data_IF_423271693657
#
_entry.id   IF_423271693657
#
_cell.length_a   1.000
_cell.length_b   1.000
_cell.length_c   1.000
_cell.angle_alpha   90.00
_cell.angle_beta   90.00
_cell.angle_gamma   90.00
#
_symmetry.space_group_name_H-M   'P 1'
#
loop_
_entity.id
_entity.type
_entity.pdbx_description
1 polymer ?
#
# COMPACT_ATOMS: atom_id res chain seq x y z
N UNK A 1 -14.43 -28.99 22.43
CA UNK A 1 -13.47 -27.86 21.70
C UNK A 1 -13.20 -28.38 19.72
N UNK A 2 -13.98 -28.03 18.89
CA UNK A 2 -14.41 -28.62 17.70
C UNK A 2 -12.64 -28.46 16.82
N UNK A 3 -12.04 -29.46 16.38
CA UNK A 3 -11.12 -29.15 15.68
C UNK A 3 -11.38 -28.71 14.33
N UNK A 4 -10.66 -27.50 13.81
CA UNK A 4 -10.25 -27.58 12.46
C UNK A 4 -9.53 -28.54 11.81
N UNK A 5 -10.11 -28.62 10.68
CA UNK A 5 -8.96 -29.84 9.69
C UNK A 5 -8.49 -28.67 8.30
N UNK A 6 -7.41 -29.69 7.50
CA UNK A 6 -6.69 -28.69 6.94
C UNK A 6 -7.53 -27.86 5.51
N UNK A 7 -8.81 -28.92 4.93
CA UNK A 7 -9.55 -27.78 4.01
C UNK A 7 -9.85 -27.25 4.79
N UNK A 8 -10.46 -26.88 5.95
CA UNK A 8 -11.20 -26.04 6.72
C UNK A 8 -10.66 -25.02 6.78
N UNK A 9 -9.03 -25.01 7.20
CA UNK A 9 -7.98 -24.06 7.30
C UNK A 9 -7.75 -23.37 6.36
N UNK A 10 -7.55 -24.11 4.91
CA UNK A 10 -7.09 -23.43 3.82
C UNK A 10 -8.67 -22.33 3.43
N UNK A 11 -9.69 -22.54 3.73
CA UNK A 11 -10.91 -22.14 3.68
C UNK A 11 -10.75 -20.80 4.31
N UNK A 12 -10.61 -20.86 5.43
CA UNK A 12 -10.31 -19.64 6.61
C UNK A 12 -9.36 -18.94 5.91
N UNK A 13 -8.17 -19.12 5.51
CA UNK A 13 -6.93 -18.60 5.00
C UNK A 13 -7.57 -17.73 3.40
N UNK A 14 -8.24 -18.44 2.54
CA UNK A 14 -8.82 -18.15 1.33
C UNK A 14 -9.96 -16.90 1.50
N UNK A 15 -10.80 -17.32 2.63
CA UNK A 15 -11.94 -16.18 2.70
C UNK A 15 -11.61 -14.88 3.30
N UNK A 16 -9.90 -14.93 4.44
CA UNK A 16 -9.13 -13.84 5.17
C UNK A 16 -8.53 -13.24 3.63
N UNK A 17 -7.67 -13.69 2.95
CA UNK A 17 -7.58 -12.67 1.69
C UNK A 17 -8.08 -12.23 1.14
N UNK A 18 -9.60 -12.85 0.97
CA UNK A 18 -10.38 -11.89 0.05
C UNK A 18 -11.47 -10.52 1.05
N UNK A 19 -11.23 -11.41 1.66
CA UNK A 19 -12.25 -10.20 2.56
C UNK A 19 -10.85 -9.22 3.19
N UNK A 20 -9.78 -9.66 3.31
CA UNK A 20 -8.96 -8.40 3.80
C UNK A 20 -8.54 -7.22 2.88
N UNK A 21 -8.59 -8.35 1.29
CA UNK A 21 -8.31 -7.34 0.01
C UNK A 21 -9.41 -6.42 -0.36
N UNK A 22 -10.77 -7.20 0.05
CA UNK A 22 -11.95 -5.96 -0.24
C UNK A 22 -12.08 -5.15 0.89
N UNK A 23 -11.79 -5.18 2.20
CA UNK A 23 -11.69 -4.40 3.14
C UNK A 23 -10.71 -2.95 3.02
N UNK A 24 -9.23 -3.69 2.37
CA UNK A 24 -8.16 -2.67 2.23
C UNK A 24 -8.83 -1.46 0.72
N UNK A 25 -9.66 -2.27 0.51
CA UNK A 25 -10.22 -1.80 -1.13
C UNK A 25 -11.24 -0.87 -0.98
N UNK A 26 -12.12 -0.77 -0.32
CA UNK A 26 -13.25 -0.11 0.33
C UNK A 26 -12.50 1.31 1.33
N UNK A 27 -11.37 1.02 2.10
CA UNK A 27 -11.26 1.83 3.42
C UNK A 27 -9.99 2.60 2.43
N UNK A 28 -9.29 2.10 1.67
CA UNK A 28 -8.34 3.28 0.59
C UNK A 28 -9.13 3.89 -0.44
N UNK A 29 -10.43 3.67 -0.35
CA UNK A 29 -11.18 4.54 -1.68
C UNK A 29 -10.76 4.03 -3.13
N UNK A 30 -10.42 2.92 -3.31
CA UNK A 30 -10.10 2.24 -4.26
C UNK A 30 -11.23 2.60 -5.41
N UNK A 31 -12.35 2.15 -4.85
CA UNK A 31 -13.44 2.09 -6.04
C UNK A 31 -14.61 2.74 -5.17
N UNK A 32 -16.00 3.22 -6.32
CA UNK A 32 -16.91 3.63 -6.13
C UNK A 32 -17.86 3.00 -5.29
N UNK A 33 -18.33 3.36 -4.14
CA UNK A 33 -19.58 2.75 -3.39
C UNK A 33 -20.49 1.35 -4.05
N UNK A 34 -20.85 1.60 -5.38
CA UNK A 34 -21.45 0.75 -6.40
C UNK A 34 -20.68 -0.73 -6.26
N UNK A 35 -19.53 -0.40 -6.44
CA UNK A 35 -18.51 -1.59 -6.16
C UNK A 35 -18.38 -2.17 -4.94
N UNK A 36 -19.44 -2.26 -3.94
CA UNK A 36 -19.53 -2.84 -2.81
C UNK A 36 -20.82 -3.21 -2.33
N UNK A 37 -20.56 -4.42 -1.28
CA UNK A 37 -22.15 -4.78 -0.45
C UNK A 37 -21.99 -4.44 0.61
N UNK A 38 -22.90 -4.18 1.85
CA UNK A 38 -22.66 -4.89 2.92
C UNK A 38 -22.59 -5.94 3.62
N UNK A 39 -21.53 -6.29 4.46
CA UNK A 39 -21.30 -7.74 4.91
C UNK A 39 -20.97 -7.87 6.10
N UNK A 40 -21.63 -8.93 7.00
CA UNK A 40 -20.92 -8.89 8.81
C UNK A 40 -19.85 -10.14 8.49
N UNK A 41 -18.66 -9.97 9.22
CA UNK A 41 -17.78 -10.95 9.22
C UNK A 41 -17.36 -10.98 10.90
N UNK A 42 -17.77 -12.26 11.45
CA UNK A 42 -17.55 -12.24 12.81
C UNK A 42 -18.10 -11.05 13.56
N UNK A 43 -18.79 -10.40 13.46
CA UNK A 43 -19.75 -9.38 14.03
C UNK A 43 -18.88 -7.61 13.88
N UNK A 44 -18.02 -8.04 12.79
CA UNK A 44 -17.76 -6.91 12.24
C UNK A 44 -18.47 -6.62 11.11
N UNK A 45 -18.69 -5.20 10.88
CA UNK A 45 -19.27 -4.69 9.63
C UNK A 45 -18.87 -4.74 8.49
N UNK A 46 -18.56 -4.42 7.49
CA UNK A 46 -17.42 -4.93 6.42
C UNK A 46 -18.11 -4.51 5.60
N UNK A 47 -17.34 -4.37 3.89
CA UNK A 47 -17.54 -4.03 2.33
C UNK A 47 -17.25 -5.15 1.94
N UNK A 48 -17.76 -6.15 1.07
CA UNK A 48 -17.63 -6.99 0.18
C UNK A 48 -17.52 -6.40 -1.20
N UNK A 49 -16.35 -6.46 -1.91
CA UNK A 49 -15.93 -6.16 -3.40
C UNK A 49 -16.87 -7.42 -3.80
N UNK A 50 -17.61 -6.64 -5.08
CA UNK A 50 -18.47 -7.47 -6.10
C UNK A 50 -18.13 -7.12 -7.69
N UNK A 51 -18.94 -7.27 -8.21
CA UNK A 51 -18.21 -7.22 -10.18
C UNK A 51 -19.13 -5.89 -10.57
N UNK A 52 -19.19 -5.34 -9.54
CA UNK A 52 -20.30 -4.20 -10.31
C UNK A 52 -19.75 -3.39 -11.28
N UNK A 53 -18.33 -3.47 -11.35
CA UNK A 53 -17.53 -2.38 -12.17
C UNK A 53 -16.68 -3.08 -12.95
N UNK A 54 -16.14 -2.64 -13.97
CA UNK A 54 -15.05 -3.91 -14.65
C UNK A 54 -13.22 -3.86 -13.92
N UNK A 55 -13.20 -2.97 -13.11
CA UNK A 55 -12.46 -3.05 -12.55
C UNK A 55 -11.86 -3.35 -11.48
N UNK A 56 -13.26 -3.86 -10.57
CA UNK A 56 -13.62 -4.54 -9.68
C UNK A 56 -13.45 -6.07 -9.67
N UNK A 57 -14.20 -5.93 -11.12
CA UNK A 57 -14.06 -7.52 -11.24
C UNK A 57 -12.72 -8.38 -11.74
N UNK A 58 -11.94 -7.20 -12.45
CA UNK A 58 -10.95 -8.07 -12.53
C UNK A 58 -9.92 -8.56 -11.18
N UNK A 59 -10.01 -7.41 -10.37
CA UNK A 59 -9.25 -7.46 -8.99
C UNK A 59 -9.48 -8.99 -8.73
N UNK A 60 -11.57 -9.15 -8.46
CA UNK A 60 -11.91 -10.59 -8.26
C UNK A 60 -11.11 -11.79 -8.80
N UNK A 61 -10.71 -11.44 -9.75
CA UNK A 61 -10.70 -12.70 -10.90
C UNK A 61 -9.22 -12.84 -10.94
N UNK A 62 -8.12 -11.52 -9.87
CA UNK A 62 -7.12 -12.08 -9.72
C UNK A 62 -7.09 -12.70 -8.67
N UNK A 63 -8.07 -12.38 -7.69
CA UNK A 63 -7.64 -13.49 -6.02
C UNK A 63 -8.28 -14.49 -6.68
N UNK A 64 -9.78 -15.01 -6.97
CA UNK A 64 -10.28 -16.07 -7.25
C UNK A 64 -10.00 -16.96 -8.40
N UNK A 65 -9.00 -16.98 -9.82
CA UNK A 65 -8.40 -17.56 -9.90
C UNK A 65 -7.02 -17.71 -10.65
N UNK A 66 -6.14 -16.26 -9.77
CA UNK A 66 -4.58 -16.57 -9.89
C UNK A 66 -4.44 -16.69 -8.44
N UNK A 67 -4.50 -16.09 -7.38
CA UNK A 67 -4.32 -16.24 -6.06
C UNK A 67 -4.88 -17.95 -5.54
N UNK A 68 -5.94 -18.09 -5.62
CA UNK A 68 -6.29 -18.88 -4.83
C UNK A 68 -6.08 -20.35 -5.90
N UNK A 69 -5.63 -20.47 -7.24
CA UNK A 69 -4.92 -21.67 -7.74
C UNK A 69 -3.11 -21.92 -7.15
N UNK A 70 -2.77 -20.69 -7.08
CA UNK A 70 -1.59 -20.80 -5.74
C UNK A 70 -1.43 -21.05 -5.18
N UNK A 71 -2.63 -20.54 -4.14
CA UNK A 71 -2.52 -21.21 -2.63
C UNK A 71 -3.40 -22.38 -2.51
N UNK A 72 -4.21 -23.05 -3.32
CA UNK A 72 -4.70 -24.57 -3.87
C UNK A 72 -3.32 -25.57 -3.80
N UNK A 73 -2.49 -24.64 -4.81
CA UNK A 73 -1.11 -25.92 -5.00
C UNK A 73 -0.04 -26.00 -4.04
N UNK A 74 -0.32 -24.95 -2.80
CA UNK A 74 0.40 -24.73 -1.87
C UNK A 74 1.88 -23.88 -2.49
N UNK A 75 1.90 -23.47 -3.64
CA UNK A 75 2.79 -22.76 -4.48
C UNK A 75 2.91 -21.73 -3.75
N UNK A 76 2.28 -20.67 -3.06
CA UNK A 76 2.46 -19.03 -2.89
C UNK A 76 3.07 -19.08 -1.22
N UNK A 77 4.05 -18.16 -1.34
CA UNK A 77 4.70 -17.62 0.00
C UNK A 77 3.74 -16.86 0.39
N UNK A 78 4.21 -15.73 -0.42
CA UNK A 78 3.17 -13.90 -0.42
C UNK A 78 2.61 -13.68 -1.30
N UNK A 79 1.65 -13.38 -0.84
CA UNK A 79 0.97 -11.95 -1.73
C UNK A 79 0.90 -10.98 -1.25
N UNK A 80 1.41 -9.77 -2.40
CA UNK A 80 1.74 -8.34 -2.23
C UNK A 80 0.52 -7.68 -3.37
N UNK A 81 -0.04 -6.65 -2.15
CA UNK A 81 -1.40 -6.07 -3.18
C UNK A 81 -0.18 -4.08 -3.17
N UNK A 82 0.06 -3.52 -3.94
CA UNK A 82 0.56 -2.42 -4.07
C UNK A 82 -0.39 -0.95 -4.63
N UNK A 83 -0.17 0.05 -4.16
CA UNK A 83 -0.88 0.71 -4.42
C UNK A 83 -0.27 2.08 -5.02
N UNK A 84 0.02 2.20 -6.08
CA UNK A 84 0.88 3.22 -6.56
C UNK A 84 0.30 4.97 -7.04
N UNK A 85 1.29 5.96 -6.79
CA UNK A 85 0.78 7.37 -7.50
C UNK A 85 0.91 6.87 -9.09
N UNK A 86 0.86 8.18 -10.39
CA UNK A 86 1.02 7.96 -11.31
C UNK A 86 2.49 8.27 -12.09
N UNK A 87 3.07 8.11 -11.33
CA UNK A 87 4.77 7.83 -11.39
C UNK A 87 5.25 6.26 -11.12
N UNK A 88 4.19 5.41 -10.90
CA UNK A 88 4.24 4.03 -10.27
C UNK A 88 5.24 4.34 -9.22
N UNK A 89 5.06 5.17 -8.46
CA UNK A 89 6.24 4.94 -6.98
C UNK A 89 4.83 4.23 -5.99
N UNK A 90 5.51 3.45 -5.63
CA UNK A 90 4.53 2.42 -4.57
C UNK A 90 4.51 3.65 -3.22
N UNK A 91 2.84 3.66 -2.75
CA UNK A 91 2.48 4.77 -1.73
C UNK A 91 2.20 3.62 -1.04
N UNK A 92 1.09 2.56 -0.84
CA UNK A 92 1.31 1.19 0.04
C UNK A 92 1.02 0.52 -0.60
N UNK A 93 2.33 -0.93 0.47
CA UNK A 93 1.71 -2.10 0.39
C UNK A 93 0.81 -2.74 1.60
N UNK A 94 0.58 -4.22 1.40
CA UNK A 94 -0.16 -5.16 2.17
C UNK A 94 0.52 -6.57 1.41
N UNK A 95 0.82 -6.60 2.87
CA UNK A 95 1.84 -8.05 2.41
C UNK A 95 0.74 -8.96 3.47
N UNK A 96 0.42 -10.60 2.67
CA UNK A 96 -0.06 -11.60 3.38
C UNK A 96 0.81 -12.66 2.66
N UNK A 97 1.69 -13.13 4.07
CA UNK A 97 2.43 -14.11 4.22
C UNK A 97 1.79 -15.64 4.25
N UNK A 98 1.94 -16.42 3.76
CA UNK A 98 1.63 -17.76 3.77
C UNK A 98 2.47 -18.67 4.37
N UNK A 99 2.09 -19.69 5.40
CA UNK A 99 2.96 -20.89 5.16
C UNK A 99 2.20 -22.03 5.50
N UNK A 100 2.42 -23.46 4.82
CA UNK A 100 1.96 -24.19 4.82
C UNK A 100 2.95 -25.73 5.72
N UNK A 101 2.04 -26.74 6.50
CA UNK A 101 2.10 -27.46 7.42
C UNK A 101 3.34 -28.17 6.18
N UNK A 102 4.52 -28.32 6.16
CA UNK A 102 5.28 -29.44 5.47
C UNK A 102 6.43 -29.28 5.49
N UNK A 103 7.66 -27.51 6.54
CA UNK A 103 8.59 -27.35 6.44
C UNK A 103 9.44 -27.36 7.14
N UNK A 104 9.29 -27.45 8.49
CA UNK A 104 9.62 -27.47 9.55
C UNK A 104 8.52 -27.66 10.72
N UNK A 105 8.91 -28.20 12.08
CA UNK A 105 7.73 -28.47 13.10
C UNK A 105 8.23 -26.91 14.17
N UNK A 106 8.14 -25.94 13.45
CA UNK A 106 8.03 -24.27 13.73
C UNK A 106 6.89 -23.31 13.01
N UNK A 107 5.97 -23.42 13.50
CA UNK A 107 4.90 -22.52 13.29
C UNK A 107 5.04 -20.95 13.81
N UNK A 108 6.45 -20.58 13.23
CA UNK A 108 6.25 -18.89 13.39
C UNK A 108 7.04 -18.56 12.13
N UNK A 109 5.83 -17.84 11.62
CA UNK A 109 6.43 -17.00 10.05
C UNK A 109 7.37 -15.70 10.46
N UNK A 110 8.39 -16.49 10.23
CA UNK A 110 9.63 -15.63 9.95
C UNK A 110 9.96 -14.75 8.87
N UNK A 111 9.31 -13.67 8.58
CA UNK A 111 9.11 -12.46 7.64
C UNK A 111 10.30 -11.93 7.35
N UNK A 112 11.61 -12.69 6.35
CA UNK A 112 12.29 -12.37 6.25
C UNK A 112 12.08 -11.32 4.99
N UNK A 113 11.76 -9.98 5.62
CA UNK A 113 11.46 -8.75 4.44
C UNK A 113 12.94 -8.66 3.71
N UNK A 114 13.04 -9.37 2.65
CA UNK A 114 14.42 -8.92 2.10
C UNK A 114 14.38 -7.32 1.52
N UNK A 115 16.25 -7.24 2.12
CA UNK A 115 16.57 -5.81 2.07
C UNK A 115 17.21 -6.24 0.83
N UNK A 116 16.18 -6.01 -0.85
CA UNK A 116 16.83 -6.02 -1.58
C UNK A 116 18.60 -5.46 -2.20
N UNK A 117 19.24 -6.17 -1.78
CA UNK A 117 20.53 -5.84 -2.25
C UNK A 117 20.72 -6.50 -3.18
N UNK A 118 20.88 -5.75 -4.58
CA UNK A 118 20.91 -6.26 -5.70
C UNK A 118 23.27 -6.56 -5.78
N UNK A 119 23.74 -8.23 -5.15
CA UNK A 119 24.72 -8.36 -5.37
C UNK A 119 24.93 -9.96 -5.35
N UNK A 120 25.40 -10.24 -6.65
CA UNK A 120 26.05 -11.44 -6.89
C UNK A 120 27.28 -11.61 -6.33
N UNK A 121 27.60 -12.74 -5.80
CA UNK A 121 28.34 -14.10 -5.62
C UNK A 121 29.37 -12.78 -5.13
N UNK A 122 29.96 -13.89 -3.71
CA UNK A 122 31.51 -14.29 -3.78
C UNK A 122 31.65 -15.58 -2.49
N UNK A 123 31.73 -16.81 -3.15
CA UNK A 123 32.29 -17.51 -2.03
C UNK A 123 33.28 -17.42 -1.37
N UNK A 124 33.58 -17.42 -0.03
CA UNK A 124 34.85 -18.05 1.14
C UNK A 124 34.65 -18.49 1.89
N UNK A 125 34.48 -19.78 1.87
CA UNK A 125 34.80 -20.82 2.67
C UNK A 125 35.74 -20.69 3.84
N UNK A 126 35.53 -20.81 4.83
CA UNK A 126 36.54 -20.89 6.17
C UNK A 126 35.92 -21.29 7.26
N UNK A 127 36.99 -22.82 7.83
CA UNK A 127 36.75 -23.85 9.12
C UNK A 127 36.49 -23.39 10.32
N UNK A 128 35.66 -23.77 11.10
CA UNK A 128 35.81 -24.54 12.16
C UNK A 128 35.49 -24.27 13.73
N UNK A 129 34.67 -24.79 14.39
CA UNK A 129 35.11 -24.68 15.88
C UNK A 129 33.87 -25.35 16.40
N UNK A 130 34.20 -26.61 16.82
CA UNK A 130 32.99 -27.62 17.55
C UNK A 130 32.57 -26.71 19.30
N UNK A 131 31.48 -27.21 19.73
CA UNK A 131 31.27 -26.97 20.90
C UNK A 131 29.50 -27.22 21.22
N UNK A 132 28.99 -27.94 22.55
CA UNK A 132 28.27 -28.98 22.35
C UNK A 132 26.97 -29.02 22.21
N UNK A 133 26.26 -30.12 22.17
CA UNK A 133 24.74 -31.02 22.15
C UNK A 133 23.97 -29.90 23.34
N UNK A 134 23.32 -29.02 23.54
CA UNK A 134 22.44 -28.82 24.50
C UNK A 134 21.17 -29.63 23.66
N UNK A 135 20.32 -30.94 24.29
CA UNK A 135 19.89 -30.82 24.04
C UNK A 135 18.29 -29.86 24.31
N UNK A 136 17.41 -29.87 22.93
CA UNK A 136 16.10 -29.14 23.22
C UNK A 136 15.15 -30.00 24.25
N UNK A 137 14.72 -29.45 24.73
CA UNK A 137 13.33 -30.65 25.62
C UNK A 137 12.50 -30.05 24.84
N UNK A 138 11.99 -30.58 23.60
CA UNK A 138 10.70 -30.81 23.17
C UNK A 138 9.09 -30.82 23.82
N UNK A 139 9.19 -29.50 24.74
CA UNK A 139 7.85 -28.93 24.67
C UNK A 139 6.71 -29.21 24.00
N UNK A 140 5.65 -30.02 23.84
CA UNK A 140 4.63 -29.96 23.03
C UNK A 140 4.27 -28.89 22.19
N UNK A 141 4.45 -28.23 21.27
CA UNK A 141 4.14 -27.53 20.04
C UNK A 141 2.45 -27.42 20.58
N UNK A 142 1.94 -26.35 21.07
CA UNK A 142 0.21 -26.16 21.28
C UNK A 142 0.05 -26.05 20.23
N UNK A 143 -0.46 -27.04 19.39
CA UNK A 143 -1.14 -26.72 18.01
C UNK A 143 -2.44 -25.85 18.36
N UNK A 144 -2.31 -25.27 17.39
CA UNK A 144 -3.75 -24.19 17.85
C UNK A 144 -5.25 -24.89 17.00
N UNK A 145 -5.43 -25.68 16.97
CA UNK A 145 -6.56 -26.20 16.13
C UNK A 145 -7.79 -26.06 16.63
N UNK A 146 -8.15 -25.46 17.82
CA UNK A 146 -9.57 -25.02 17.94
C UNK A 146 -10.26 -23.99 17.22
N UNK A 147 -11.38 -24.50 16.57
CA UNK A 147 -12.09 -23.70 15.72
C UNK A 147 -13.05 -21.84 16.22
N UNK A 148 -12.83 -22.35 17.74
CA UNK A 148 -13.31 -20.81 18.02
C UNK A 148 -11.98 -20.02 18.25
N UNK A 149 -11.32 -20.73 18.92
CA UNK A 149 -9.83 -19.78 18.80
C UNK A 149 -9.45 -19.51 17.59
N UNK A 150 -9.23 -20.04 16.35
CA UNK A 150 -9.23 -19.83 15.21
C UNK A 150 -10.15 -18.42 14.53
N UNK A 151 -11.09 -18.88 15.12
CA UNK A 151 -12.02 -17.36 14.48
C UNK A 151 -12.33 -16.29 14.78
N UNK A 152 -11.44 -16.40 16.14
CA UNK A 152 -11.14 -15.41 17.53
C UNK A 152 -10.05 -14.33 16.58
N UNK A 153 -8.88 -15.48 16.50
CA UNK A 153 -7.76 -14.90 15.83
C UNK A 153 -7.94 -14.28 14.51
N UNK A 154 -8.71 -14.93 13.55
CA UNK A 154 -8.89 -14.22 12.25
C UNK A 154 -9.61 -12.98 12.49
N UNK A 155 -10.67 -13.22 13.25
CA UNK A 155 -11.47 -11.60 13.78
C UNK A 155 -10.73 -10.84 14.18
N UNK A 156 -9.82 -10.97 15.05
CA UNK A 156 -8.63 -9.91 16.04
C UNK A 156 -7.71 -9.41 14.28
N UNK A 157 -7.60 -10.13 13.80
CA UNK A 157 -6.09 -9.91 12.61
C UNK A 157 -7.06 -8.35 11.52
N UNK A 158 -8.26 -9.28 11.34
CA UNK A 158 -9.43 -8.78 10.33
C UNK A 158 -9.61 -6.97 10.90
N UNK A 159 -10.07 -6.91 12.45
CA UNK A 159 -10.60 -5.76 13.33
C UNK A 159 -8.79 -4.86 12.73
N UNK A 160 -7.34 -5.08 13.45
CA UNK A 160 -6.36 -4.40 13.42
C UNK A 160 -6.23 -4.45 11.83
N UNK A 161 -6.09 -4.78 10.89
CA UNK A 161 -5.59 -4.58 9.39
C UNK A 161 -7.05 -3.15 9.07
N UNK A 162 -8.24 -3.74 9.47
CA UNK A 162 -9.44 -2.53 8.98
C UNK A 162 -8.93 -1.14 10.14
N UNK A 163 -8.57 -1.43 11.22
CA UNK A 163 -8.40 -0.39 12.19
C UNK A 163 -6.90 0.50 11.15
N UNK A 164 -6.02 0.20 11.24
CA UNK A 164 -4.84 0.49 10.35
C UNK A 164 -4.99 1.04 9.02
N UNK A 165 -5.83 0.41 8.43
CA UNK A 165 -6.31 1.44 7.07
C UNK A 165 -6.87 2.57 7.17
N UNK A 166 -7.86 2.79 8.18
CA UNK A 166 -8.56 3.80 8.75
C UNK A 166 -7.55 4.91 8.86
N UNK A 167 -6.42 4.09 9.60
CA UNK A 167 -5.57 5.64 10.48
C UNK A 167 -4.80 6.19 9.57
N UNK A 168 -4.28 5.55 8.40
CA UNK A 168 -3.41 5.86 7.03
C UNK A 168 -4.43 7.05 6.90
N UNK A 169 -3.32 8.20 6.22
CA UNK A 169 -3.71 9.47 5.78
C UNK A 169 -4.57 9.37 4.30
N UNK A 170 -5.26 10.02 3.66
CA UNK A 170 -6.20 10.06 2.65
C UNK A 170 -4.39 9.55 1.53
N UNK A 171 -5.07 8.80 0.26
CA UNK A 171 -3.97 8.38 -0.85
C UNK A 171 -4.58 9.74 -2.29
N UNK A 172 -3.46 9.86 -2.95
CA UNK A 172 -4.10 10.71 -3.62
C UNK A 172 -5.23 10.08 -4.85
N UNK A 173 -5.67 11.52 -5.70
CA UNK A 173 -7.07 10.81 -6.63
C UNK A 173 -6.47 9.86 -7.45
N UNK A 174 -5.20 10.20 -8.28
CA UNK A 174 -5.09 9.23 -9.28
C UNK A 174 -3.80 8.23 -8.37
N UNK A 175 -4.56 6.90 -8.60
CA UNK A 175 -3.72 5.67 -8.16
C UNK A 175 -4.15 4.51 -8.57
N UNK A 176 -2.78 3.48 -8.56
CA UNK A 176 -2.95 2.24 -9.58
C UNK A 176 -2.57 1.00 -9.05
N UNK A 177 -3.50 -0.16 -8.81
CA UNK A 177 -3.23 -1.01 -8.06
C UNK A 177 -2.03 -2.04 -9.05
N UNK A 178 -1.51 -2.86 -8.05
CA UNK A 178 -1.38 -3.99 -8.91
C UNK A 178 -0.77 -4.88 -7.05
N UNK A 179 -0.37 -5.77 -7.71
CA UNK A 179 -0.53 -7.72 -7.17
C UNK A 179 0.65 -8.17 -7.30
N UNK A 180 1.27 -8.75 -6.82
CA UNK A 180 2.51 -9.84 -6.91
C UNK A 180 2.92 -10.64 -5.86
N UNK A 181 3.29 -12.66 -6.55
CA UNK A 181 3.11 -13.65 -6.43
C UNK A 181 4.43 -13.94 -5.99
N UNK A 182 4.92 -14.49 -4.58
CA UNK A 182 5.83 -15.14 -4.42
C UNK A 182 5.66 -16.34 -3.90
N UNK A 183 6.63 -17.08 -4.74
CA UNK A 183 6.10 -18.38 -4.42
C UNK A 183 7.48 -19.33 -3.49
N UNK A 184 7.28 -20.55 -3.25
CA UNK A 184 7.92 -21.51 -2.46
C UNK A 184 9.03 -22.09 -3.99
N UNK A 185 10.37 -21.76 -4.03
CA UNK A 185 10.96 -21.95 -5.27
C UNK A 185 11.06 -23.74 -5.66
N UNK A 186 11.26 -24.51 -3.91
CA UNK A 186 11.37 -26.12 -4.35
C UNK A 186 10.07 -26.54 -4.33
N UNK A 187 8.54 -25.74 -4.42
CA UNK A 187 7.38 -26.64 -4.83
C UNK A 187 6.80 -26.27 -6.14
N UNK A 188 7.30 -24.93 -6.36
CA UNK A 188 6.58 -24.61 -8.26
C UNK A 188 7.34 -24.88 -9.19
N UNK A 189 6.73 -25.68 -10.62
CA UNK A 189 7.42 -26.00 -11.66
C UNK A 189 7.78 -24.94 -12.12
N UNK A 190 8.64 -24.71 -13.32
CA UNK A 190 9.48 -23.58 -13.92
C UNK A 190 8.48 -22.89 -15.02
N UNK A 191 7.84 -23.82 -14.60
CA UNK A 191 6.61 -22.81 -16.19
C UNK A 191 5.24 -22.39 -16.19
N UNK A 192 5.32 -22.66 -14.59
CA UNK A 192 3.56 -22.48 -13.68
C UNK A 192 3.80 -20.64 -13.65
N UNK A 193 2.74 -20.41 -14.25
CA UNK A 193 1.92 -18.88 -14.28
C UNK A 193 0.57 -19.05 -13.81
N UNK A 194 0.26 -18.50 -12.82
CA UNK A 194 -1.44 -18.78 -12.36
C UNK A 194 -1.79 -17.65 -13.51
N UNK A 195 -3.14 -18.00 -13.60
CA UNK A 195 -4.24 -16.82 -14.66
C UNK A 195 -4.23 -15.85 -13.69
N UNK A 196 -4.56 -14.51 -15.15
CA UNK A 196 -4.08 -13.29 -14.91
C UNK A 196 -3.15 -12.50 -14.13
N UNK A 197 -1.77 -13.55 -14.33
CA UNK A 197 -0.56 -13.36 -13.84
C UNK A 197 0.74 -13.13 -14.96
N UNK A 198 1.53 -12.61 -14.82
CA UNK A 198 2.56 -12.53 -15.90
C UNK A 198 3.99 -13.36 -14.83
N UNK A 199 4.73 -13.62 -14.95
CA UNK A 199 6.43 -13.06 -15.08
C UNK A 199 6.42 -11.71 -14.92
N UNK A 200 7.32 -11.84 -13.10
CA UNK A 200 7.60 -10.12 -12.89
C UNK A 200 9.22 -10.25 -13.32
N UNK A 201 9.14 -8.69 -14.15
CA UNK A 201 10.62 -8.34 -14.59
C UNK A 201 11.47 -7.66 -13.55
N UNK A 202 12.56 -7.44 -13.81
CA UNK A 202 13.29 -6.77 -12.76
C UNK A 202 12.57 -4.96 -12.98
N UNK A 203 11.97 -4.30 -13.49
CA UNK A 203 11.32 -3.40 -13.72
C UNK A 203 10.37 -3.26 -12.56
N UNK A 204 9.58 -4.32 -12.52
CA UNK A 204 8.33 -4.34 -11.60
C UNK A 204 8.72 -4.45 -10.16
N UNK A 205 9.98 -4.50 -9.89
CA UNK A 205 10.98 -4.45 -8.17
C UNK A 205 11.08 -3.26 -7.64
N UNK A 206 11.74 -2.35 -9.06
CA UNK A 206 12.04 -0.79 -9.04
C UNK A 206 10.99 -0.15 -8.26
N UNK A 207 11.62 0.68 -7.09
CA UNK A 207 10.68 1.29 -6.12
C UNK A 207 10.38 0.80 -4.69
N UNK A 208 10.13 -0.53 -4.56
CA UNK A 208 9.58 -0.96 -3.26
C UNK A 208 9.47 -0.30 -1.89
N UNK A 209 10.87 0.09 -1.17
CA UNK A 209 11.54 0.99 -0.19
C UNK A 209 10.13 1.94 0.11
N UNK A 210 9.17 1.88 0.58
CA UNK A 210 8.09 2.24 1.03
C UNK A 210 8.94 2.46 2.32
N UNK A 211 8.95 3.82 3.18
CA UNK A 211 10.00 3.83 4.63
C UNK A 211 9.61 4.97 5.47
N UNK A 212 8.30 4.85 5.55
CA UNK A 212 7.64 5.84 6.68
C UNK A 212 7.14 4.72 7.62
N UNK A 213 5.91 3.77 7.70
CA UNK A 213 5.13 2.86 8.18
C UNK A 213 5.77 1.76 8.11
N UNK A 214 6.38 0.65 8.57
CA UNK A 214 6.01 -1.17 8.65
C UNK A 214 5.74 -1.40 9.45
N UNK A 215 4.24 -1.91 9.31
CA UNK A 215 3.56 -2.58 10.84
C UNK A 215 3.44 -3.83 10.31
N UNK A 216 3.73 -5.08 11.19
CA UNK A 216 3.03 -6.36 11.33
C UNK A 216 1.53 -6.52 12.19
N UNK A 217 0.89 -6.44 11.68
CA UNK A 217 -0.71 -6.27 11.66
C UNK A 217 -1.13 -7.68 12.70
N UNK A 218 -0.93 -8.79 12.36
CA UNK A 218 -0.98 -9.75 12.93
C UNK A 218 -1.11 -11.02 12.37
N UNK A 219 -0.86 -12.47 13.23
CA UNK A 219 -0.74 -13.61 12.69
C UNK A 219 -2.13 -14.33 13.21
N UNK A 220 -2.18 -15.67 12.09
CA UNK A 220 -3.37 -16.58 12.63
C UNK A 220 -2.86 -17.51 12.00
N UNK A 221 -3.30 -18.85 13.08
CA UNK A 221 -2.65 -19.86 13.05
C UNK A 221 -3.87 -21.10 13.67
N UNK A 222 -4.02 -21.77 12.23
CA UNK A 222 -4.82 -23.29 12.33
C UNK A 222 -4.47 -24.50 12.78
N UNK A 223 -3.19 -24.56 13.07
CA UNK A 223 -2.86 -25.68 13.34
C UNK A 223 -2.45 -26.89 12.09
N UNK A 224 -2.34 -26.30 10.63
CA UNK A 224 -2.16 -26.37 9.15
C UNK A 224 -1.69 -25.61 8.50
N UNK A 225 -2.64 -24.13 8.73
CA UNK A 225 -1.86 -23.08 8.11
C UNK A 225 -1.82 -21.84 8.88
N UNK A 226 -0.79 -20.98 8.43
CA UNK A 226 -0.11 -19.63 8.99
C UNK A 226 -0.31 -18.82 8.24
N UNK A 227 -0.75 -17.22 8.36
CA UNK A 227 -0.73 -16.21 7.88
C UNK A 227 -0.32 -15.23 8.56
N UNK A 228 0.52 -14.01 8.16
CA UNK A 228 0.78 -13.16 8.54
C UNK A 228 0.27 -12.12 7.79
N UNK A 229 0.31 -10.95 8.72
CA UNK A 229 -0.57 -9.82 7.71
C UNK A 229 0.58 -8.75 7.84
N UNK A 230 1.67 -8.16 6.86
CA UNK A 230 2.27 -6.45 7.09
C UNK A 230 1.62 -5.44 6.26
N UNK A 231 1.68 -4.20 6.48
CA UNK A 231 1.50 -2.85 6.37
C UNK A 231 2.72 -1.99 5.92
N UNK A 232 2.93 -1.68 5.23
CA UNK A 232 4.21 -0.65 5.10
C UNK A 232 2.92 0.74 4.18
N UNK A 233 3.53 1.74 4.59
CA UNK A 233 2.71 2.94 3.93
C UNK A 233 3.16 4.24 3.89
N UNK A 234 3.40 4.97 2.99
CA UNK A 234 3.97 6.67 3.06
C UNK A 234 3.14 7.38 3.12
N UNK A 235 2.04 7.27 3.25
CA UNK A 235 0.44 8.07 3.68
C UNK A 235 0.39 7.69 5.12
N UNK A 236 1.13 8.00 5.71
CA UNK A 236 1.00 7.92 7.51
C UNK A 236 1.22 9.19 7.94
N UNK A 237 0.39 9.70 9.33
CA UNK A 237 -0.11 10.61 10.16
C UNK A 237 0.73 10.58 10.87
N UNK A 238 2.22 11.14 11.21
CA UNK A 238 2.61 10.84 12.88
C UNK A 238 2.70 12.27 13.52
N UNK A 239 1.98 12.25 14.40
CA UNK A 239 2.53 12.96 15.97
C UNK A 239 1.08 12.95 16.69
N UNK A 240 1.25 11.92 17.64
CA UNK A 240 0.74 11.62 18.89
C UNK A 240 -0.41 11.13 18.62
N UNK A 241 -0.51 9.64 17.87
CA UNK A 241 -1.74 8.77 18.06
C UNK A 241 -1.58 7.11 17.95
N UNK A 242 -0.46 7.00 18.62
CA UNK A 242 -0.41 5.31 18.91
C UNK A 242 -0.33 4.76 20.27
N UNK A 243 -1.21 4.95 20.69
CA UNK A 243 -1.71 3.94 22.15
C UNK A 243 -3.27 3.37 21.43
N UNK A 244 -3.11 2.20 20.92
CA UNK A 244 -4.13 1.67 19.93
C UNK A 244 -5.06 0.75 21.27
N UNK A 245 -5.39 1.24 22.58
CA UNK A 245 -5.77 0.94 23.50
C UNK A 245 -7.32 0.78 22.88
N UNK A 246 -8.12 -0.17 22.54
CA UNK A 246 -9.70 -0.22 22.20
C UNK A 246 -10.47 -0.84 23.35
N UNK A 247 -10.86 0.88 24.50
CA UNK A 247 -11.98 0.37 24.98
C UNK A 247 -13.67 0.11 24.55
N UNK A 248 -13.56 -1.48 24.36
CA UNK A 248 -14.86 -1.87 24.61
C UNK A 248 -16.35 -1.43 23.91
N UNK A 249 -16.11 -0.39 23.04
CA UNK A 249 -17.35 0.36 21.71
C UNK A 249 -17.46 -0.57 20.59
N UNK A 250 -19.02 -1.12 19.73
CA UNK A 250 -19.40 -1.65 18.94
C UNK A 250 -18.40 -0.52 17.67
N UNK A 251 -17.78 -0.95 16.36
CA UNK A 251 -16.95 -0.25 16.04
C UNK A 251 -18.10 0.30 14.95
N UNK A 252 -18.20 1.27 14.30
CA UNK A 252 -18.55 1.42 12.71
C UNK A 252 -17.73 2.13 11.89
N UNK A 253 -17.38 0.77 11.41
CA UNK A 253 -16.02 1.43 10.44
C UNK A 253 -16.33 1.73 9.01
N UNK A 254 -17.59 2.33 8.86
CA UNK A 254 -18.02 2.83 7.17
C UNK A 254 -17.90 4.36 7.53
N UNK A 255 -17.99 5.28 8.62
CA UNK A 255 -18.35 6.36 8.58
C UNK A 255 -17.17 7.72 8.55
N UNK A 256 -15.79 7.15 7.70
CA UNK A 256 -14.74 8.51 7.59
C UNK A 256 -14.27 8.95 6.33
N UNK A 257 -14.71 8.08 5.25
CA UNK A 257 -14.57 9.09 4.05
C UNK A 257 -15.42 9.63 2.68
N UNK A 258 -14.85 10.14 1.77
CA UNK A 258 -15.96 10.66 0.68
C UNK A 258 -15.91 9.74 -0.08
N UNK A 259 -16.68 9.22 -0.90
CA UNK A 259 -17.08 8.02 -1.43
C UNK A 259 -16.46 8.45 -2.83
N UNK A 260 -16.13 7.56 -3.77
CA UNK A 260 -15.89 7.65 -5.07
C UNK A 260 -17.70 7.75 -5.66
N UNK A 261 -18.36 9.15 -6.54
CA UNK A 261 -19.63 9.03 -7.17
C UNK A 261 -19.52 7.86 -8.45
N UNK A 262 -20.80 6.93 -7.80
CA UNK A 262 -20.96 6.19 -8.82
C UNK A 262 -21.02 6.49 -10.49
N UNK A 263 -21.66 7.73 -10.34
CA UNK A 263 -21.53 8.62 -12.13
C UNK A 263 -20.26 8.59 -12.90
N UNK A 264 -18.85 8.09 -12.26
CA UNK A 264 -18.07 7.79 -12.89
C UNK A 264 -17.82 6.68 -13.86
N UNK A 265 -18.64 6.01 -13.69
CA UNK A 265 -18.93 4.96 -14.66
C UNK A 265 -19.83 4.69 -15.71
N UNK A 266 -20.77 5.65 -15.40
CA UNK A 266 -21.29 5.56 -16.79
C UNK A 266 -20.80 5.52 -18.24
N UNK A 267 -21.37 4.78 -18.97
CA UNK A 267 -20.50 4.33 -20.42
C UNK A 267 -21.03 5.98 -21.47
N UNK A 268 -19.43 6.44 -21.57
CA UNK A 268 -19.42 7.95 -22.31
C UNK A 268 -19.96 8.18 -23.58
N UNK A 269 -20.96 7.55 -23.92
CA UNK A 269 -22.45 7.59 -25.08
C UNK A 269 -23.30 8.69 -24.15
N UNK A 270 -23.55 8.56 -22.97
CA UNK A 270 -24.40 9.43 -21.85
C UNK A 270 -24.23 10.66 -22.01
N UNK A 271 -23.14 11.11 -21.90
CA UNK A 271 -22.59 13.16 -21.53
C UNK A 271 -23.22 13.59 -22.72
N UNK A 272 -23.25 12.90 -23.76
CA UNK A 272 -23.26 14.22 -24.93
C UNK A 272 -24.75 14.61 -25.11
N UNK A 273 -25.95 13.94 -24.48
CA UNK A 273 -27.13 14.77 -24.63
C UNK A 273 -27.65 15.21 -23.77
N UNK A 274 -26.93 15.82 -23.32
CA UNK A 274 -27.77 17.23 -22.42
C UNK A 274 -27.08 18.54 -22.44
N UNK A 275 -25.87 18.56 -23.32
CA UNK A 275 -25.84 19.96 -23.75
C UNK A 275 -26.47 20.61 -25.14
N UNK A 276 -27.49 20.84 -24.66
CA UNK A 276 -28.94 21.37 -25.68
C UNK A 276 -29.81 22.38 -25.27
N UNK A 277 -29.55 23.67 -25.48
CA UNK A 277 -30.57 24.76 -25.29
C UNK A 277 -30.36 25.92 -23.72
N UNK A 278 -29.23 26.88 -24.19
CA UNK A 278 -29.76 27.99 -23.70
C UNK A 278 -29.60 29.26 -25.05
N UNK A 279 -30.33 29.66 -24.91
CA UNK A 279 -30.31 30.98 -26.12
C UNK A 279 -29.56 32.06 -26.13
N UNK A 280 -28.67 32.36 -27.48
CA UNK A 280 -28.50 33.86 -27.37
C UNK A 280 -29.42 34.76 -27.13
N UNK A 281 -28.73 36.07 -26.64
CA UNK A 281 -29.49 37.60 -26.33
C UNK A 281 -28.15 38.16 -26.10
N UNK A 282 -28.36 38.95 -27.55
CA UNK A 282 -27.03 40.56 -27.67
C UNK A 282 -27.69 41.71 -26.90
N UNK A 283 -26.86 42.08 -26.45
CA UNK A 283 -26.76 43.70 -27.28
C UNK A 283 -25.70 44.95 -25.62
N UNK A 284 -25.17 45.88 -26.46
CA UNK A 284 -23.76 46.07 -25.87
C UNK A 284 -23.57 47.49 -25.19
N UNK A 285 -22.44 47.89 -25.03
CA UNK A 285 -21.89 49.57 -24.72
C UNK A 285 -20.42 49.01 -23.56
N UNK A 286 -19.21 49.59 -24.35
CA UNK A 286 -18.50 49.98 -25.24
C UNK A 286 -17.60 50.95 -24.90
N UNK A 287 -16.44 51.14 -26.01
CA UNK A 287 -15.11 52.64 -26.04
C UNK A 287 -14.08 52.24 -25.06
N UNK A 288 -12.99 52.50 -25.55
CA UNK A 288 -12.01 53.12 -24.83
C UNK A 288 -10.47 52.47 -25.53
N UNK A 289 -9.93 53.36 -26.59
CA UNK A 289 -8.22 53.49 -27.14
C UNK A 289 -7.03 54.08 -26.09
N UNK A 290 -6.15 53.98 -26.60
CA UNK A 290 -4.94 54.88 -26.82
C UNK A 290 -3.96 54.53 -26.13
N UNK A 291 -2.74 54.90 -26.01
CA UNK A 291 -1.73 54.57 -27.35
C UNK A 291 -0.25 54.99 -26.69
N UNK A 292 0.73 53.93 -27.07
CA UNK A 292 2.32 54.02 -27.29
C UNK A 292 3.28 55.12 -26.89
N UNK A 293 4.43 54.29 -26.71
CA UNK A 293 5.78 54.95 -27.04
C UNK A 293 6.54 55.58 -25.79
N UNK A 294 7.82 55.40 -25.55
CA UNK A 294 9.45 55.09 -26.01
C UNK A 294 9.98 55.21 -25.54
N UNK A 295 11.76 54.57 -25.82
CA UNK A 295 12.71 54.92 -25.32
C UNK A 295 13.87 55.21 -24.06
N UNK A 296 14.51 54.11 -24.17
CA UNK A 296 15.92 53.94 -23.33
C UNK A 296 16.64 54.62 -21.82
N UNK A 297 17.20 53.79 -20.98
CA UNK A 297 18.32 53.43 -20.50
C UNK A 297 19.01 54.82 -19.83
N UNK A 298 19.29 53.73 -18.23
CA UNK A 298 20.05 54.28 -17.49
C UNK A 298 20.72 53.10 -16.10
N UNK A 299 21.29 52.29 -16.50
CA UNK A 299 22.20 51.72 -15.08
C UNK A 299 22.46 53.04 -13.95
N UNK A 300 22.19 52.68 -12.50
CA UNK A 300 22.95 52.13 -11.82
C UNK A 300 22.48 51.43 -10.43
N UNK A 301 22.98 50.47 -9.99
CA UNK A 301 23.38 50.06 -8.80
C UNK A 301 22.22 49.19 -8.39
N UNK A 302 22.34 48.04 -7.79
CA UNK A 302 21.89 46.76 -7.30
C UNK A 302 21.72 47.06 -5.86
N UNK A 303 20.55 47.40 -5.25
CA UNK A 303 20.27 46.94 -4.09
C UNK A 303 18.61 46.73 -4.29
N UNK A 304 18.39 45.57 -4.55
CA UNK A 304 16.55 44.68 -4.12
C UNK A 304 17.67 43.36 -3.55
N UNK A 305 17.60 43.52 -2.68
CA UNK A 305 17.37 41.68 -1.84
C UNK A 305 16.37 40.99 -2.52
N UNK A 306 16.67 39.65 -2.65
CA UNK A 306 15.61 39.50 -3.91
C UNK A 306 14.69 38.94 -3.55
N UNK A 307 13.38 39.33 -3.04
CA UNK A 307 12.58 38.08 -2.86
C UNK A 307 11.89 37.16 -3.98
N UNK A 308 12.73 36.94 -5.49
CA UNK A 308 12.46 35.96 -6.34
C UNK A 308 13.15 35.33 -6.41
N UNK A 309 14.42 35.48 -5.20
CA UNK A 309 15.34 34.30 -5.51
C UNK A 309 14.97 33.23 -4.42
N UNK A 310 14.52 34.15 -3.47
CA UNK A 310 13.55 32.69 -2.16
C UNK A 310 12.72 32.15 -3.07
N UNK A 311 12.29 32.11 -3.83
CA UNK A 311 10.93 31.06 -4.02
C UNK A 311 11.73 30.36 -5.16
N UNK A 312 12.35 31.04 -5.79
CA UNK A 312 13.27 30.04 -6.86
C UNK A 312 13.73 28.85 -6.05
N UNK A 313 14.53 29.27 -5.01
CA UNK A 313 15.62 28.46 -4.38
C UNK A 313 14.58 27.46 -3.22
N UNK A 314 13.65 27.70 -2.82
CA UNK A 314 12.15 26.89 -2.28
C UNK A 314 12.00 25.78 -3.60
N UNK A 315 11.51 26.49 -5.09
CA UNK A 315 11.32 25.31 -5.43
C UNK A 315 12.21 24.28 -5.80
N UNK A 316 13.39 25.10 -6.27
CA UNK A 316 14.79 23.54 -6.24
C UNK A 316 14.88 23.10 -4.88
N UNK A 317 14.81 23.87 -4.10
CA UNK A 317 15.02 22.59 -2.96
C UNK A 317 13.85 21.73 -2.72
N UNK A 318 12.66 21.68 -3.31
CA UNK A 318 11.62 20.84 -3.23
C UNK A 318 11.58 20.29 -4.28
N UNK A 319 12.35 20.36 -5.59
CA UNK A 319 12.73 18.99 -6.52
C UNK A 319 13.83 18.82 -6.15
N UNK A 320 14.70 19.06 -5.02
CA UNK A 320 16.13 17.98 -4.58
C UNK A 320 15.45 17.02 -3.74
N UNK A 321 15.27 17.85 -2.61
CA UNK A 321 14.25 16.70 -1.19
C UNK A 321 13.39 15.60 -2.11
N UNK A 322 12.65 15.77 -3.29
CA UNK A 322 12.09 14.80 -3.83
C UNK A 322 12.91 13.99 -4.29
N UNK A 323 14.08 13.96 -5.30
CA UNK A 323 14.68 13.42 -5.96
C UNK A 323 15.93 12.29 -5.25
N UNK A 324 16.09 13.29 -3.80
CA UNK A 324 17.27 12.48 -3.04
C UNK A 324 16.65 11.42 -1.54
N UNK A 325 15.32 11.79 -1.99
CA UNK A 325 15.00 10.66 -0.30
C UNK A 325 15.44 10.51 0.94
N UNK A 326 16.48 11.21 1.23
CA UNK A 326 17.45 12.22 2.25
C UNK A 326 17.45 13.44 1.79
N UNK A 327 17.24 14.09 3.26
CA UNK A 327 17.96 15.80 3.24
C UNK A 327 18.45 15.97 4.46
N UNK A 328 19.90 15.56 4.67
CA UNK A 328 20.32 16.19 5.50
C UNK A 328 20.81 17.47 5.60
N UNK A 329 21.01 18.53 5.68
CA UNK A 329 20.93 19.87 5.71
C UNK A 329 22.44 20.20 4.90
N UNK A 330 23.65 19.73 4.94
CA UNK A 330 24.63 19.94 4.42
C UNK A 330 24.64 19.45 2.93
N UNK A 331 24.20 18.53 2.68
CA UNK A 331 23.71 18.35 0.99
C UNK A 331 22.79 19.12 0.40
N UNK A 332 22.04 19.56 0.87
CA UNK A 332 20.90 20.64 0.59
C UNK A 332 21.34 21.73 0.27
N UNK A 333 22.34 22.07 1.10
CA UNK A 333 23.55 23.43 1.06
C UNK A 333 24.36 23.28 -0.38
N UNK A 334 24.96 22.18 -0.70
CA UNK A 334 25.58 21.57 -1.50
C UNK A 334 24.93 22.02 -2.36
N UNK A 335 24.22 21.31 -3.00
CA UNK A 335 23.34 21.23 -4.03
C UNK A 335 22.40 22.32 -4.54
N UNK A 336 22.31 23.14 -3.34
CA UNK A 336 21.76 24.56 -3.67
C UNK A 336 22.40 25.63 -3.91
N UNK A 337 23.92 25.32 -3.86
CA UNK A 337 24.95 26.15 -3.85
C UNK A 337 24.79 27.64 -3.54
N UNK A 338 24.33 27.62 -2.21
CA UNK A 338 23.57 28.93 -1.24
C UNK A 338 25.33 28.44 -0.52
N UNK A 339 25.40 30.10 0.05
CA UNK A 339 26.22 29.93 1.73
C UNK A 339 25.94 29.49 2.76
N UNK A 340 26.16 29.23 3.57
CA UNK A 340 26.41 28.79 5.17
C UNK A 340 25.08 29.93 6.15
N UNK A 341 25.53 31.69 5.49
CA UNK A 341 24.35 32.63 6.00
C UNK A 341 23.03 32.57 5.41
N UNK A 342 22.57 32.67 4.15
CA UNK A 342 21.57 32.16 3.59
C UNK A 342 21.30 31.05 3.81
N UNK A 343 21.57 29.92 3.91
CA UNK A 343 21.47 28.81 4.78
C UNK A 343 20.20 28.52 6.23
N UNK A 344 21.08 29.59 7.14
CA UNK A 344 20.78 29.84 8.40
C UNK A 344 19.46 30.58 8.14
N UNK A 345 19.39 31.28 7.35
CA UNK A 345 18.43 32.51 7.01
C UNK A 345 16.77 31.68 6.48
N UNK A 346 17.18 30.42 5.55
CA UNK A 346 15.84 29.62 4.96
C UNK A 346 15.49 28.44 5.50
N UNK A 347 16.34 27.81 5.82
CA UNK A 347 16.59 26.69 7.13
C UNK A 347 15.79 26.95 8.39
N UNK A 348 15.26 28.03 9.38
CA UNK A 348 15.11 28.63 10.38
C UNK A 348 14.11 27.78 11.28
N UNK A 349 14.67 27.18 12.01
CA UNK A 349 14.04 25.72 13.08
C UNK A 349 12.90 25.02 12.13
#
# INVERSE_FOLDING_TARGET
MSKINSQESANVLRNFVKVGISSIAYLRNLFAECAFEDTVVGGLQLKRLTRAVPESAALLDWIDEGVFDAMGKEYLKELVVTIHNSEHVPLESYTFALQYAGNTGECSVQLSVGHFDGSTDNAKQRNGRDNPISTPVTEPVVINNDKEEVKRQTINVLRDLVLLAQSLSPLPDNRYLSMMLFYYEDRVPKDYDPPHFRTASDADFRGIEISNLEQQVGELETGHHNLAVDVRSCCYLDDNVTTYKTNGKSLDTLTRRQSISCNEYAPRAAREYSAGHRAVTNSPYGTGMHSKDNTRVAQPRSTVTNRNNILDLLKRSHIIATKTKYVNKECLIRELGIDDNLAKAIFKK
#
